data_IF_009434683522
#
_entry.id   IF_009434683522
#
_cell.length_a   1.000
_cell.length_b   1.000
_cell.length_c   1.000
_cell.angle_alpha   90.00
_cell.angle_beta   90.00
_cell.angle_gamma   90.00
#
_symmetry.space_group_name_H-M   'P 1'
#
loop_
_entity.id
_entity.type
_entity.pdbx_description
1 polymer ?
#
# COMPACT_ATOMS: atom_id res chain seq x y z
N UNK A 1 -14.82 3.07 17.03
CA UNK A 1 -13.84 4.33 16.63
C UNK A 1 -12.70 5.13 18.11
N UNK A 2 -11.58 4.89 18.16
CA UNK A 2 -10.57 6.22 19.24
C UNK A 2 -11.56 7.23 19.60
N UNK A 3 -11.51 7.78 20.68
CA UNK A 3 -11.83 8.78 21.26
C UNK A 3 -11.07 10.63 20.28
N UNK A 4 -10.00 9.95 20.03
CA UNK A 4 -9.16 10.60 19.18
C UNK A 4 -9.81 11.41 17.50
N UNK A 5 -10.04 10.38 17.24
CA UNK A 5 -10.95 10.49 15.39
C UNK A 5 -12.20 11.62 15.96
N UNK A 6 -12.96 11.39 17.34
CA UNK A 6 -14.26 12.33 17.21
C UNK A 6 -13.26 13.63 17.81
N UNK A 7 -12.52 14.20 18.07
CA UNK A 7 -11.67 15.18 18.83
C UNK A 7 -11.08 16.11 17.59
N UNK A 8 -11.13 15.23 16.44
CA UNK A 8 -10.64 16.36 15.11
C UNK A 8 -11.16 16.53 14.34
N UNK A 9 -12.90 16.69 14.58
CA UNK A 9 -13.78 16.77 13.67
C UNK A 9 -13.51 16.19 12.55
N UNK A 10 -13.05 15.41 11.94
CA UNK A 10 -12.63 14.28 10.30
C UNK A 10 -13.35 14.49 9.64
N UNK A 11 -14.47 14.49 8.96
CA UNK A 11 -15.85 14.06 8.11
C UNK A 11 -15.38 12.87 7.57
N UNK A 12 -13.97 12.81 6.76
CA UNK A 12 -13.74 11.79 5.98
C UNK A 12 -11.97 11.23 5.95
N UNK A 13 -11.87 10.27 5.94
CA UNK A 13 -10.38 9.69 6.43
C UNK A 13 -10.45 8.07 5.74
N UNK A 14 -9.40 8.12 5.08
CA UNK A 14 -8.83 6.90 4.54
C UNK A 14 -7.64 6.28 5.39
N UNK A 15 -8.09 4.38 5.63
CA UNK A 15 -6.86 3.93 6.19
C UNK A 15 -6.32 3.87 5.09
N UNK A 16 -5.11 3.53 5.33
CA UNK A 16 -3.73 3.71 4.34
C UNK A 16 -2.89 2.24 5.67
N UNK A 17 -2.73 1.24 4.68
CA UNK A 17 -2.10 -0.23 5.20
C UNK A 17 -0.78 -0.46 5.19
N UNK A 18 -0.51 -1.71 5.32
CA UNK A 18 1.56 -1.85 5.20
C UNK A 18 1.21 -3.14 4.24
N UNK A 19 1.96 -3.31 3.31
CA UNK A 19 2.03 -4.34 2.74
C UNK A 19 1.53 -6.12 3.37
N UNK A 20 1.90 -6.21 4.83
CA UNK A 20 1.53 -7.58 5.47
C UNK A 20 0.10 -7.17 5.77
N UNK A 21 -0.57 -6.43 6.15
CA UNK A 21 -2.17 -5.98 6.65
C UNK A 21 -2.87 -6.77 5.82
N UNK A 22 -2.98 -6.88 4.73
CA UNK A 22 -4.23 -7.93 4.13
C UNK A 22 -4.00 -9.33 4.44
N UNK A 23 -4.90 -9.73 4.97
CA UNK A 23 -6.02 -10.70 4.94
C UNK A 23 -7.19 -10.74 4.67
N UNK A 24 -8.47 -11.54 4.71
CA UNK A 24 -9.64 -11.86 4.78
C UNK A 24 -10.48 -11.55 5.40
N UNK A 25 -10.10 -11.77 6.99
CA UNK A 25 -10.96 -11.33 7.83
C UNK A 25 -10.51 -9.48 8.46
N UNK A 26 -9.23 -8.99 7.99
CA UNK A 26 -9.06 -8.00 8.20
C UNK A 26 -9.64 -6.88 7.11
N UNK A 27 -9.94 -7.32 6.01
CA UNK A 27 -10.96 -6.86 5.14
C UNK A 27 -12.86 -7.12 5.77
N UNK A 28 -13.11 -7.91 6.01
CA UNK A 28 -14.38 -7.67 6.49
C UNK A 28 -14.41 -7.04 7.77
N UNK A 29 -13.45 -7.20 8.62
CA UNK A 29 -13.37 -5.97 9.68
C UNK A 29 -13.71 -4.76 9.83
N UNK A 30 -12.80 -4.46 8.49
CA UNK A 30 -12.97 -2.49 8.04
C UNK A 30 -14.54 -2.56 7.37
N UNK A 31 -14.74 -3.77 6.82
CA UNK A 31 -16.46 -3.80 5.83
C UNK A 31 -17.59 -3.49 6.92
N UNK A 32 -16.96 -4.18 8.13
CA UNK A 32 -18.32 -4.27 9.00
C UNK A 32 -18.44 -2.94 9.35
N UNK A 33 -16.92 -1.89 9.84
CA UNK A 33 -16.86 -0.67 10.25
C UNK A 33 -17.16 0.47 9.10
N UNK A 34 -17.30 0.39 8.06
CA UNK A 34 -17.60 0.86 6.85
C UNK A 34 -16.44 1.60 6.60
N UNK A 35 -15.72 1.36 6.96
CA UNK A 35 -14.45 2.13 6.98
C UNK A 35 -13.55 2.32 4.89
N UNK A 36 -12.70 3.68 5.20
CA UNK A 36 -12.23 3.52 3.61
C UNK A 36 -10.87 2.96 3.79
N UNK A 37 -10.08 2.37 2.88
CA UNK A 37 -9.03 2.18 2.77
C UNK A 37 -8.27 1.74 1.54
N UNK A 38 -7.01 2.03 1.77
CA UNK A 38 -5.69 1.60 0.58
C UNK A 38 -5.22 0.65 1.12
N UNK A 39 -4.82 -0.73 0.90
CA UNK A 39 -4.05 -1.58 1.61
C UNK A 39 -2.88 -1.73 0.05
N UNK A 40 -1.90 -2.16 0.20
CA UNK A 40 -0.81 -2.45 -0.59
C UNK A 40 -1.00 -4.47 -0.53
N UNK A 41 -0.76 -5.06 -1.56
CA UNK A 41 -0.61 -6.56 -1.60
C UNK A 41 1.00 -6.20 -1.89
N UNK A 42 1.10 -7.75 -1.05
CA UNK A 42 2.23 -8.65 -1.69
C UNK A 42 2.33 -9.44 -2.90
N UNK A 43 3.03 -9.18 -3.65
CA UNK A 43 3.75 -9.81 -5.07
C UNK A 43 3.21 -11.77 -4.76
N UNK A 44 3.19 -12.06 -3.93
CA UNK A 44 2.38 -13.49 -4.20
C UNK A 44 0.77 -13.37 -3.74
N UNK A 45 -0.03 -12.82 -3.79
CA UNK A 45 -1.11 -12.73 -3.35
C UNK A 45 -1.53 -13.22 -4.60
N UNK A 46 -2.86 -14.23 -4.69
CA UNK A 46 -3.32 -14.79 -5.42
C UNK A 46 -4.52 -13.66 -6.06
N UNK A 47 -4.60 -12.34 -5.30
CA UNK A 47 -5.75 -11.69 -6.01
C UNK A 47 -4.82 -10.71 -7.06
N UNK A 48 -4.08 -10.99 -7.31
CA UNK A 48 -3.17 -10.48 -8.34
C UNK A 48 -3.12 -10.72 -9.37
N UNK A 49 -3.57 -10.42 -10.68
CA UNK A 49 -3.38 -10.88 -12.21
C UNK A 49 -2.13 -10.58 -13.26
N UNK A 50 -1.06 -10.60 -12.87
CA UNK A 50 0.56 -10.67 -13.55
C UNK A 50 -0.04 -11.24 -14.57
N UNK A 51 -1.00 -11.89 -15.60
CA UNK A 51 -1.20 -12.37 -16.76
C UNK A 51 -1.48 -11.17 -17.44
N UNK A 52 -1.16 -10.19 -17.31
CA UNK A 52 -1.71 -9.10 -18.10
C UNK A 52 0.15 -8.58 -18.81
N UNK A 53 1.40 -8.75 -18.12
CA UNK A 53 2.38 -8.34 -17.72
C UNK A 53 2.95 -9.88 -18.78
N UNK A 54 2.72 -10.74 -19.11
CA UNK A 54 2.93 -11.70 -19.76
C UNK A 54 2.89 -11.90 -21.26
N UNK A 55 2.42 -10.59 -21.38
CA UNK A 55 2.29 -10.70 -23.35
C UNK A 55 2.77 -9.51 -23.67
N UNK A 56 3.96 -10.00 -24.23
CA UNK A 56 4.56 -8.82 -25.28
C UNK A 56 4.36 -7.39 -25.86
N UNK A 57 2.78 -7.21 -25.88
CA UNK A 57 2.43 -6.43 -26.40
C UNK A 57 1.75 -5.68 -24.86
N UNK A 58 1.78 -6.14 -23.85
CA UNK A 58 1.30 -5.41 -22.71
C UNK A 58 1.67 -3.69 -22.82
N UNK A 59 2.56 -2.91 -23.30
CA UNK A 59 2.74 -1.70 -22.94
C UNK A 59 1.68 -1.15 -24.32
N UNK A 60 1.52 -1.57 -25.67
CA UNK A 60 0.41 -1.43 -26.22
C UNK A 60 -0.99 -1.58 -25.65
N UNK A 61 -0.97 -2.48 -24.41
CA UNK A 61 -2.72 -2.49 -24.13
C UNK A 61 -2.69 -1.59 -22.89
N UNK A 62 -1.51 -1.43 -22.37
CA UNK A 62 -1.46 -0.10 -20.82
C UNK A 62 -1.32 1.10 -21.68
N UNK A 63 -2.65 1.74 -22.10
CA UNK A 63 -2.81 2.87 -22.44
C UNK A 63 -2.81 4.00 -21.19
N UNK A 64 -3.56 3.63 -19.96
CA UNK A 64 -3.22 4.43 -18.85
C UNK A 64 -2.05 4.56 -18.11
N UNK A 65 -1.40 6.27 -18.14
CA UNK A 65 -0.36 5.97 -17.20
C UNK A 65 -0.54 7.84 -16.60
N UNK A 66 0.40 8.36 -15.61
CA UNK A 66 0.34 9.49 -15.03
C UNK A 66 1.95 9.80 -14.95
N UNK A 67 2.34 10.82 -14.11
CA UNK A 67 3.91 11.29 -13.98
C UNK A 67 3.38 11.12 -12.36
N UNK A 68 4.79 10.52 -11.75
CA UNK A 68 4.69 10.89 -10.56
C UNK A 68 6.21 11.38 -10.11
N UNK A 69 6.74 12.27 -10.08
CA UNK A 69 8.04 12.29 -9.62
C UNK A 69 9.07 12.18 -10.45
N UNK A 70 8.41 13.11 -11.62
CA UNK A 70 9.52 12.85 -12.93
C UNK A 70 9.93 11.05 -13.37
N UNK A 71 8.59 10.47 -12.96
CA UNK A 71 8.84 8.89 -14.05
C UNK A 71 7.02 8.74 -14.30
N UNK A 72 7.61 8.13 -15.61
CA UNK A 72 5.62 7.48 -15.87
C UNK A 72 5.51 6.24 -15.14
N UNK A 73 4.51 6.17 -14.45
CA UNK A 73 3.64 5.32 -13.84
C UNK A 73 2.82 4.91 -14.58
N UNK A 74 3.00 3.46 -15.25
CA UNK A 74 1.27 2.90 -15.92
C UNK A 74 0.59 2.32 -14.70
N UNK A 75 -0.78 2.07 -15.30
CA UNK A 75 -1.76 1.10 -14.60
C UNK A 75 -2.65 0.75 -14.91
N UNK A 76 -3.17 -0.10 -14.30
CA UNK A 76 -4.56 -0.93 -14.56
C UNK A 76 -5.84 -0.91 -13.66
N UNK A 77 -6.94 -0.79 -13.75
CA UNK A 77 -7.89 -0.83 -12.92
C UNK A 77 -8.70 -2.54 -13.06
N UNK A 78 -9.03 -2.87 -12.18
CA UNK A 78 -9.88 -4.26 -12.39
C UNK A 78 -10.48 -4.74 -11.14
N UNK A 79 -11.71 -5.52 -11.25
CA UNK A 79 -12.48 -6.12 -10.04
C UNK A 79 -11.77 -7.65 -9.94
N UNK A 80 -11.77 -8.14 -8.60
CA UNK A 80 -11.68 -9.65 -8.21
C UNK A 80 -12.37 -10.04 -7.13
N UNK A 81 -13.10 -10.98 -7.30
CA UNK A 81 -14.05 -11.46 -6.06
C UNK A 81 -14.76 -10.22 -5.46
N UNK A 82 -15.48 -9.32 -5.84
CA UNK A 82 -15.77 -8.36 -5.74
C UNK A 82 -14.95 -6.92 -4.74
N UNK A 83 -13.46 -7.48 -4.99
CA UNK A 83 -12.74 -5.78 -4.87
C UNK A 83 -11.90 -5.65 -5.74
N UNK A 84 -11.86 -4.10 -5.52
CA UNK A 84 -11.41 -3.18 -6.46
C UNK A 84 -9.52 -3.04 -6.30
N UNK A 85 -9.21 -3.65 -7.11
CA UNK A 85 -7.95 -3.36 -7.44
C UNK A 85 -6.90 -2.72 -8.49
N UNK A 86 -6.02 -2.05 -7.96
CA UNK A 86 -5.36 -1.35 -8.93
C UNK A 86 -3.86 -1.55 -9.07
N UNK A 87 -3.48 -2.21 -10.01
CA UNK A 87 -1.83 -2.45 -10.20
C UNK A 87 -0.82 -1.30 -11.10
N UNK A 88 -0.27 -0.78 -10.11
CA UNK A 88 0.88 0.07 -11.11
C UNK A 88 2.16 -0.07 -11.60
N UNK A 89 2.94 0.30 -12.46
CA UNK A 89 4.10 -0.36 -13.06
C UNK A 89 4.61 0.91 -13.03
N UNK A 90 6.35 0.82 -12.37
CA UNK A 90 7.37 1.39 -12.33
C UNK A 90 8.42 0.84 -13.25
N UNK A 91 8.64 1.61 -14.83
CA UNK A 91 9.43 1.11 -15.26
C UNK A 91 10.79 1.09 -14.86
N UNK A 92 11.54 2.54 -13.91
CA UNK A 92 12.71 2.57 -13.32
C UNK A 92 12.95 1.67 -12.11
N UNK A 93 11.51 1.58 -11.43
CA UNK A 93 11.55 0.20 -10.37
C UNK A 93 11.96 -1.23 -11.06
N UNK A 94 11.12 -1.56 -12.00
CA UNK A 94 11.63 -2.74 -12.72
C UNK A 94 12.70 -3.26 -13.13
N UNK A 95 13.59 -1.79 -14.05
CA UNK A 95 14.94 -2.07 -14.37
C UNK A 95 15.72 -2.58 -12.96
N UNK A 96 15.65 -1.29 -11.74
CA UNK A 96 16.08 -1.59 -10.96
C UNK A 96 16.63 -2.85 -10.13
N UNK A 97 15.15 -3.56 -10.10
CA UNK A 97 15.03 -4.52 -9.28
C UNK A 97 15.39 -5.83 -10.12
N UNK A 98 15.03 -5.73 -11.34
CA UNK A 98 15.99 -6.84 -12.15
C UNK A 98 17.88 -6.64 -12.07
N UNK A 99 18.26 -5.83 -12.67
CA UNK A 99 19.61 -5.57 -12.40
C UNK A 99 20.20 -6.20 -10.94
N UNK A 100 19.09 -6.01 -9.48
CA UNK A 100 19.69 -6.44 -8.24
C UNK A 100 19.91 -7.74 -8.33
N UNK A 101 18.18 -8.20 -8.96
CA UNK A 101 18.64 -9.76 -8.79
C UNK A 101 19.46 -10.27 -9.95
N UNK A 102 20.14 -10.00 -10.91
CA UNK A 102 21.14 -10.21 -11.67
C UNK A 102 22.43 -10.02 -11.31
N UNK A 103 22.59 -9.15 -10.12
CA UNK A 103 23.91 -9.05 -9.33
C UNK A 103 23.83 -9.77 -8.77
N UNK A 104 22.79 -10.39 -8.19
CA UNK A 104 22.86 -11.33 -6.48
C UNK A 104 22.83 -12.69 -7.15
N UNK A 105 22.16 -13.13 -8.34
CA UNK A 105 23.18 -14.71 -8.86
C UNK A 105 24.81 -14.47 -9.17
N UNK A 106 24.83 -13.48 -8.98
CA UNK A 106 26.54 -13.77 -9.05
C UNK A 106 27.14 -13.77 -7.90
N UNK A 107 26.97 -13.12 -7.02
CA UNK A 107 27.32 -13.37 -5.27
C UNK A 107 26.48 -14.23 -4.57
N UNK A 108 25.42 -14.64 -4.65
CA UNK A 108 24.74 -15.43 -4.04
C UNK A 108 24.42 -16.90 -4.99
N UNK A 109 24.92 -17.71 -5.54
CA UNK A 109 24.49 -18.55 -6.40
C UNK A 109 23.30 -20.08 -5.92
N UNK A 110 23.56 -20.01 -4.63
CA UNK A 110 23.19 -20.98 -3.58
C UNK A 110 21.34 -20.04 -3.45
N UNK A 111 21.29 -19.40 -3.50
CA UNK A 111 19.86 -18.16 -3.56
C UNK A 111 19.36 -17.83 -4.29
N UNK A 112 19.80 -17.47 -5.21
CA UNK A 112 19.58 -16.59 -6.60
C UNK A 112 20.03 -17.57 -7.77
N UNK A 113 18.53 -17.89 -8.70
CA UNK A 113 19.24 -18.45 -9.92
C UNK A 113 18.42 -17.89 -11.17
N UNK A 114 18.75 -18.26 -12.41
CA UNK A 114 18.04 -17.87 -13.36
C UNK A 114 16.70 -18.50 -13.42
N UNK A 115 16.23 -19.77 -12.80
CA UNK A 115 14.87 -19.78 -13.03
C UNK A 115 14.05 -18.86 -12.36
N UNK A 116 14.48 -18.49 -11.06
CA UNK A 116 13.73 -17.81 -9.99
C UNK A 116 13.50 -16.40 -10.84
N UNK A 117 14.47 -15.69 -11.46
CA UNK A 117 14.53 -14.46 -11.97
C UNK A 117 13.57 -14.67 -13.17
N UNK A 118 12.93 -15.47 -13.77
CA UNK A 118 12.29 -15.73 -15.23
C UNK A 118 10.64 -15.73 -14.46
N UNK A 119 10.46 -16.40 -13.23
CA UNK A 119 9.09 -16.86 -12.32
C UNK A 119 9.47 -15.21 -12.10
N UNK A 120 10.01 -14.51 -11.53
CA UNK A 120 9.53 -12.91 -10.98
C UNK A 120 9.65 -11.77 -11.84
N UNK A 121 10.25 -12.16 -13.30
CA UNK A 121 10.40 -11.11 -14.26
C UNK A 121 9.21 -10.04 -14.40
N UNK A 122 7.79 -10.39 -14.42
CA UNK A 122 6.41 -10.01 -14.60
C UNK A 122 6.03 -9.26 -13.50
N UNK A 123 6.40 -9.86 -11.89
CA UNK A 123 6.71 -8.65 -10.53
C UNK A 123 7.29 -7.34 -10.29
N UNK A 124 8.44 -7.36 -10.85
CA UNK A 124 9.50 -6.63 -11.18
C UNK A 124 8.59 -5.33 -11.62
N UNK A 125 9.02 -4.13 -10.79
CA UNK A 125 8.06 -2.56 -10.73
C UNK A 125 7.20 -2.51 -10.58
N UNK A 126 6.41 -3.81 -9.96
CA UNK A 126 4.54 -4.02 -9.97
C UNK A 126 4.78 -2.69 -8.40
N UNK A 127 2.95 -2.71 -8.25
CA UNK A 127 2.68 -2.54 -6.92
C UNK A 127 0.83 -2.48 -6.66
N UNK A 128 0.43 -3.77 -6.85
CA UNK A 128 -0.68 -3.17 -6.63
C UNK A 128 -1.60 -3.02 -5.12
N UNK A 129 -2.78 -2.40 -5.19
CA UNK A 129 -3.02 -2.08 -3.88
C UNK A 129 -4.81 -2.31 -3.99
N UNK A 130 -5.43 -2.90 -3.22
CA UNK A 130 -6.60 -3.39 -3.01
C UNK A 130 -6.89 -1.81 -2.12
N UNK A 131 -8.48 -1.60 -2.92
CA UNK A 131 -8.84 0.04 -2.18
C UNK A 131 -10.18 -0.14 -2.64
N UNK A 132 -10.94 0.38 -1.40
CA UNK A 132 -12.28 0.58 -1.01
C UNK A 132 -12.34 2.58 -0.91
N UNK A 133 -13.34 3.28 -1.42
CA UNK A 133 -13.64 4.16 -0.99
C UNK A 133 -15.19 5.10 -1.31
N UNK A 134 -15.58 5.59 -0.86
CA UNK A 134 -17.05 6.38 -0.74
C UNK A 134 -17.15 6.86 -2.19
N UNK A 135 -16.28 7.98 -2.12
CA UNK A 135 -16.15 8.72 -3.86
C UNK A 135 -15.25 7.94 -4.69
N UNK A 136 -15.93 7.93 -6.02
CA UNK A 136 -14.90 7.81 -6.99
C UNK A 136 -13.50 8.43 -7.11
N UNK A 137 -12.30 7.45 -6.80
CA UNK A 137 -11.07 7.93 -6.63
C UNK A 137 -10.32 7.70 -7.93
N UNK A 138 -9.25 8.60 -8.77
CA UNK A 138 -8.74 8.25 -9.69
C UNK A 138 -7.64 7.77 -9.43
N UNK A 139 -6.55 6.75 -10.31
CA UNK A 139 -5.86 5.80 -9.74
C UNK A 139 -4.24 6.93 -9.35
N UNK A 140 -3.69 8.10 -10.18
CA UNK A 140 -2.88 8.68 -9.42
C UNK A 140 -2.91 8.86 -8.54
N UNK A 141 -4.34 9.33 -7.69
CA UNK A 141 -4.51 9.90 -6.64
C UNK A 141 -4.68 8.82 -5.81
N UNK A 142 -4.63 7.44 -5.80
CA UNK A 142 -4.26 6.38 -4.77
C UNK A 142 -2.49 6.17 -4.69
N UNK A 143 -1.88 6.48 -5.99
CA UNK A 143 -0.51 6.25 -5.73
C UNK A 143 0.20 7.58 -4.81
N UNK A 144 -0.43 8.55 -5.20
CA UNK A 144 0.00 9.54 -4.15
C UNK A 144 -0.15 9.63 -2.63
N UNK A 145 -1.65 9.05 -2.35
CA UNK A 145 -2.04 8.57 -1.01
C UNK A 145 -1.14 8.08 -0.33
N UNK A 146 -1.18 6.29 -0.90
CA UNK A 146 -0.17 5.88 -0.84
C UNK A 146 1.16 5.95 -0.27
N UNK A 147 2.15 7.06 -1.25
CA UNK A 147 3.30 7.65 -0.92
C UNK A 147 3.56 8.43 0.00
N UNK A 148 2.64 9.35 0.50
CA UNK A 148 2.58 9.83 1.70
C UNK A 148 3.33 8.75 2.88
N UNK A 149 2.83 7.76 3.04
CA UNK A 149 3.08 6.83 4.17
C UNK A 149 4.62 7.36 4.44
N UNK A 150 5.46 7.30 3.55
CA UNK A 150 6.58 7.71 3.81
C UNK A 150 6.96 8.81 4.90
N UNK A 151 5.88 9.85 4.44
CA UNK A 151 6.55 11.53 4.93
C UNK A 151 5.97 11.52 6.41
N UNK A 152 5.33 10.57 6.48
CA UNK A 152 4.27 9.86 7.75
C UNK A 152 5.30 9.32 8.59
N UNK A 153 6.08 8.29 8.15
CA UNK A 153 6.80 7.56 8.95
C UNK A 153 8.23 8.47 9.51
N UNK A 154 8.53 9.33 8.63
CA UNK A 154 9.91 10.13 8.85
C UNK A 154 9.08 11.34 9.81
N UNK A 155 8.25 11.49 9.93
CA UNK A 155 7.95 12.83 10.88
C UNK A 155 7.50 11.73 12.33
N UNK A 156 6.98 10.73 12.38
CA UNK A 156 7.05 10.18 13.77
C UNK A 156 7.98 9.66 14.17
N UNK A 157 9.05 9.23 13.74
CA UNK A 157 10.32 8.93 13.94
C UNK A 157 11.02 10.13 14.30
N UNK A 158 11.02 11.03 14.24
CA UNK A 158 11.56 12.05 14.92
C UNK A 158 11.06 12.96 15.89
N UNK A 159 9.55 12.86 15.92
CA UNK A 159 9.11 13.10 17.19
C UNK A 159 8.93 11.76 18.14
N UNK A 160 8.80 10.96 18.14
CA UNK A 160 8.91 9.75 19.13
C UNK A 160 10.05 8.78 19.35
N UNK A 161 11.00 9.14 18.44
CA UNK A 161 12.47 8.47 18.64
C UNK A 161 13.43 9.00 19.34
N UNK A 162 12.79 9.65 20.11
CA UNK A 162 13.35 10.37 21.38
C UNK A 162 13.55 9.31 22.66
N UNK A 163 14.94 8.80 23.26
CA UNK A 163 15.07 8.16 24.43
C UNK A 163 14.03 8.31 25.56
N UNK A 164 13.08 9.69 25.57
CA UNK A 164 12.80 10.04 27.05
C UNK A 164 11.23 9.23 26.83
N UNK A 165 10.45 8.37 25.99
CA UNK A 165 9.44 8.29 25.67
C UNK A 165 9.19 6.44 26.23
N UNK A 166 8.97 5.84 26.85
CA UNK A 166 9.33 4.70 26.92
C UNK A 166 7.84 4.03 26.14
N UNK A 167 6.95 4.31 26.48
CA UNK A 167 5.83 3.69 25.71
C UNK A 167 5.35 3.04 24.27
N UNK A 168 6.70 3.38 23.37
CA UNK A 168 6.44 3.34 21.77
C UNK A 168 6.35 1.76 21.69
N UNK A 169 5.59 0.84 22.22
CA UNK A 169 5.14 -0.58 21.21
C UNK A 169 5.93 0.29 19.63
N UNK A 170 6.13 -0.71 18.97
CA UNK A 170 6.49 -0.75 17.69
C UNK A 170 5.21 -1.12 16.30
N UNK A 171 4.88 0.00 16.91
CA UNK A 171 3.59 -0.07 15.86
C UNK A 171 3.73 -0.30 14.17
N UNK A 172 3.90 -1.69 13.79
CA UNK A 172 4.57 -1.86 12.25
C UNK A 172 3.25 -2.39 11.28
N UNK A 173 2.02 -1.68 11.62
CA UNK A 173 1.05 -2.04 10.56
C UNK A 173 -0.18 -1.37 9.65
N UNK A 174 -0.34 0.15 10.57
CA UNK A 174 -1.51 1.25 9.91
C UNK A 174 -1.12 2.58 10.05
N UNK A 175 -1.13 3.07 9.18
CA UNK A 175 -1.01 4.92 8.98
C UNK A 175 -2.33 5.29 8.15
N UNK A 176 -2.85 6.24 9.50
CA UNK A 176 -4.15 7.21 8.70
C UNK A 176 -4.01 8.16 8.13
N UNK A 177 -4.11 8.53 7.05
CA UNK A 177 -4.78 9.87 6.25
C UNK A 177 -5.57 10.84 6.24
N UNK A 178 -6.26 11.59 6.80
CA UNK A 178 -7.02 12.20 7.32
C UNK A 178 -7.22 13.51 6.34
N UNK A 179 -7.87 13.89 5.25
CA UNK A 179 -7.95 15.13 4.22
C UNK A 179 -9.27 15.73 4.44
N UNK A 180 -8.72 17.24 5.14
CA UNK A 180 -9.46 18.08 5.43
C UNK A 180 -10.05 19.02 4.62
N UNK A 181 -11.17 19.26 3.92
CA UNK A 181 -11.85 20.15 3.17
C UNK A 181 -11.41 21.81 3.41
N UNK A 182 -10.94 21.94 4.60
CA UNK A 182 -11.01 24.08 4.99
C UNK A 182 -9.88 24.55 5.37
N UNK A 183 -8.69 22.82 4.93
CA UNK A 183 -7.62 23.37 5.72
C UNK A 183 -6.77 22.55 5.36
N UNK A 184 -5.57 22.82 4.33
CA UNK A 184 -3.95 21.99 3.71
C UNK A 184 -3.44 21.33 5.12
N UNK A 185 -3.74 21.02 6.01
CA UNK A 185 -3.71 20.36 7.39
C UNK A 185 -3.93 18.75 7.32
N UNK A 186 -2.90 18.42 7.41
CA UNK A 186 -3.84 16.68 7.64
C UNK A 186 -2.57 16.21 8.45
N UNK A 187 -3.57 15.67 9.38
CA UNK A 187 -3.38 15.05 10.76
C UNK A 187 -3.45 13.25 10.11
N UNK A 188 -2.47 13.04 11.50
CA UNK A 188 -1.99 11.48 11.42
C UNK A 188 -2.61 10.88 12.57
N UNK A 189 -3.34 10.05 12.58
CA UNK A 189 -3.92 9.45 13.91
C UNK A 189 -2.96 7.92 14.04
N UNK A 190 -2.60 7.17 15.08
CA UNK A 190 -2.38 5.84 15.02
C UNK A 190 -3.49 5.21 15.93
N UNK A 191 -4.03 4.28 14.99
CA UNK A 191 -4.82 3.13 16.10
C UNK A 191 -4.18 2.08 16.18
N UNK A 192 -3.49 1.09 16.91
CA UNK A 192 -3.34 0.10 17.39
C UNK A 192 -4.14 -0.47 17.16
N UNK A 193 -4.41 -1.64 16.19
CA UNK A 193 -4.85 -2.87 15.99
C UNK A 193 -4.04 -4.21 16.79
N UNK A 194 -4.50 -4.06 17.70
CA UNK A 194 -3.87 -5.75 18.95
C UNK A 194 -4.79 -6.46 18.78
N UNK A 195 -4.30 -7.39 17.96
CA UNK A 195 -5.08 -8.53 17.74
C UNK A 195 -4.98 -9.31 18.94
N UNK A 196 -5.76 -9.17 20.63
CA UNK A 196 -5.53 -9.72 21.45
C UNK A 196 -6.80 -9.77 22.38
N UNK A 197 -8.05 -10.94 22.27
CA UNK A 197 -8.81 -11.07 23.10
C UNK A 197 -10.51 -10.13 23.15
N UNK A 198 -11.09 -10.72 22.55
CA UNK A 198 -12.25 -10.42 23.07
C UNK A 198 -12.41 -9.95 24.99
N UNK A 199 -12.63 -8.61 25.09
CA UNK A 199 -13.21 -8.15 26.30
C UNK A 199 -14.14 -7.16 25.73
N UNK A 200 -15.64 -7.29 25.58
CA UNK A 200 -16.33 -6.15 25.62
C UNK A 200 -16.53 -6.40 27.23
N UNK A 201 -16.83 -5.04 28.25
CA UNK A 201 -16.86 -4.62 29.57
C UNK A 201 -17.56 -2.97 29.41
N UNK A 202 -18.62 -3.00 29.30
CA UNK A 202 -19.22 -1.37 29.68
C UNK A 202 -18.80 -0.35 30.48
#
# INVERSE_FOLDING_TARGET
>A
MSRHVKEMNVKEFVFIADKGFYSQDNIRMLDEEKLQYIIPLRRNNTLIDFSRFQKADYKKKLHNNFSCQNRIICYYVYEKDGMKLVTFLDEHLRVSEENDYLQRTKRQPEQYAAPGFYEKLHQFGTLTMLYKTSRAIQANEIYEIYKQRNEIEVMFDSIYGSPANPCVFKLQHITFVLKNHSVRKRYVIRMAIVNNSVAISQ
#
